data_IF_579053545446
#
_entry.id   IF_579053545446
#
_cell.length_a   1.000
_cell.length_b   1.000
_cell.length_c   1.000
_cell.angle_alpha   90.00
_cell.angle_beta   90.00
_cell.angle_gamma   90.00
#
_symmetry.space_group_name_H-M   'P 1'
#
loop_
_entity.id
_entity.type
_entity.pdbx_description
1 polymer ?
#
# COMPACT_ATOMS: atom_id res chain seq x y z
N UNK A 1 1.06 -30.04 -2.60
CA UNK A 1 1.36 -28.26 -2.66
C UNK A 1 0.46 -27.59 -2.94
N UNK A 2 0.14 -26.58 -2.53
CA UNK A 2 -0.94 -25.17 -2.61
C UNK A 2 -0.48 -24.81 -3.13
N UNK A 3 -0.51 -24.83 -5.07
CA UNK A 3 -0.50 -23.96 -5.89
C UNK A 3 -1.45 -22.50 -5.58
N UNK A 4 -1.02 -21.75 -4.84
CA UNK A 4 -1.71 -20.65 -4.69
C UNK A 4 -1.28 -19.41 -5.84
N UNK A 5 -1.99 -19.33 -6.58
CA UNK A 5 -1.57 -17.98 -7.83
C UNK A 5 -1.38 -16.74 -6.58
N UNK A 6 0.01 -16.64 -6.79
CA UNK A 6 0.15 -15.25 -6.09
C UNK A 6 -0.73 -14.29 -6.37
N UNK A 7 -0.92 -13.35 -5.55
CA UNK A 7 -1.75 -11.99 -5.76
C UNK A 7 -1.31 -10.91 -5.94
N UNK A 8 -2.40 -10.21 -6.84
CA UNK A 8 -1.63 -8.77 -7.49
C UNK A 8 -1.93 -7.94 -6.36
N UNK A 9 -1.24 -7.35 -5.97
CA UNK A 9 -0.88 -5.91 -5.35
C UNK A 9 -1.19 -4.78 -6.02
N UNK A 10 -1.86 -4.01 -5.72
CA UNK A 10 -1.85 -2.25 -5.48
C UNK A 10 -1.78 -1.92 -4.47
N UNK A 11 0.07 -0.89 -5.26
CA UNK A 11 0.32 -0.03 -3.86
C UNK A 11 0.28 1.38 -4.30
N UNK A 12 -0.93 2.20 -3.14
CA UNK A 12 -0.96 3.63 -3.86
C UNK A 12 -0.08 4.66 -2.65
N UNK A 13 1.12 5.24 -3.22
CA UNK A 13 2.00 6.15 -2.58
C UNK A 13 3.48 5.64 -2.76
N UNK A 14 4.47 5.88 -3.55
CA UNK A 14 5.71 4.84 -3.52
C UNK A 14 6.99 5.87 -3.18
N UNK A 15 6.53 6.12 -1.55
CA UNK A 15 7.11 7.50 -1.12
C UNK A 15 7.96 5.96 0.14
N UNK A 16 8.83 6.65 0.89
CA UNK A 16 9.67 5.86 2.10
C UNK A 16 8.66 4.50 2.86
N UNK A 17 7.78 4.33 2.62
CA UNK A 17 6.91 3.32 3.18
C UNK A 17 6.65 2.42 2.18
N UNK A 18 5.46 2.79 0.82
CA UNK A 18 5.23 2.05 -0.01
C UNK A 18 6.47 1.24 -0.99
N UNK A 19 7.67 1.95 -1.30
CA UNK A 19 8.27 1.51 -2.37
C UNK A 19 9.09 0.17 -1.77
N UNK A 20 9.40 0.33 -0.30
CA UNK A 20 10.21 -0.50 0.18
C UNK A 20 8.95 -1.85 0.10
N UNK A 21 8.26 -1.37 1.08
CA UNK A 21 6.89 -2.65 0.78
C UNK A 21 6.56 -3.36 -0.60
N UNK A 22 6.31 -2.45 -2.10
CA UNK A 22 6.49 -2.62 -3.24
C UNK A 22 7.24 -3.73 -3.65
N UNK A 23 8.71 -3.03 -3.51
CA UNK A 23 10.27 -3.93 -3.80
C UNK A 23 10.20 -5.42 -3.06
N UNK A 24 10.10 -5.28 -1.88
CA UNK A 24 10.38 -6.59 -0.88
C UNK A 24 9.14 -7.62 -1.26
N UNK A 25 7.97 -7.29 -1.55
CA UNK A 25 6.86 -8.06 -2.05
C UNK A 25 7.28 -8.66 -3.27
N UNK A 26 7.45 -7.45 -4.34
CA UNK A 26 7.94 -8.28 -5.73
C UNK A 26 8.81 -8.78 -6.01
N UNK A 27 10.01 -8.74 -4.79
CA UNK A 27 11.64 -9.69 -5.11
C UNK A 27 10.68 -11.21 -4.34
N UNK A 28 9.54 -11.13 -3.58
CA UNK A 28 9.06 -12.28 -2.74
C UNK A 28 8.23 -12.96 -4.56
N UNK A 29 8.39 -12.33 -5.29
CA UNK A 29 7.15 -13.14 -6.37
C UNK A 29 5.84 -12.36 -6.62
N UNK A 30 5.49 -11.71 -6.06
CA UNK A 30 4.41 -11.13 -5.89
C UNK A 30 3.88 -9.81 -7.62
N UNK A 31 3.12 -10.31 -8.17
CA UNK A 31 2.80 -9.08 -8.69
C UNK A 31 2.41 -7.22 -8.33
N UNK A 32 3.62 -6.18 -8.62
CA UNK A 32 2.49 -5.34 -8.23
C UNK A 32 2.70 -3.82 -8.84
N UNK A 33 1.93 -3.72 -8.63
CA UNK A 33 1.26 -2.42 -9.57
C UNK A 33 1.84 -1.30 -8.38
N UNK A 34 2.36 -0.38 -8.89
CA UNK A 34 2.66 0.70 -7.74
C UNK A 34 2.46 2.31 -8.62
N UNK A 35 1.47 2.81 -7.79
CA UNK A 35 0.95 3.79 -7.71
C UNK A 35 1.04 5.61 -7.34
N UNK A 36 1.78 6.95 -7.83
CA UNK A 36 2.23 7.67 -7.14
C UNK A 36 1.84 8.94 -8.46
N UNK A 37 1.58 9.89 -7.84
CA UNK A 37 1.06 10.70 -8.24
C UNK A 37 2.19 11.52 -9.18
N UNK A 38 3.38 10.83 -8.80
CA UNK A 38 4.39 11.95 -9.42
C UNK A 38 5.18 11.47 -10.44
N UNK A 39 4.72 11.94 -11.67
CA UNK A 39 5.18 11.23 -13.08
C UNK A 39 7.14 10.75 -12.75
N UNK A 40 7.81 11.75 -12.10
CA UNK A 40 8.98 11.63 -12.06
C UNK A 40 9.32 10.30 -11.02
N UNK A 41 8.78 9.94 -10.08
CA UNK A 41 8.66 8.88 -9.72
C UNK A 41 8.60 8.04 -10.11
N UNK A 42 7.38 7.25 -10.48
CA UNK A 42 7.15 6.27 -11.99
C UNK A 42 7.85 6.23 -12.91
N UNK A 43 8.48 7.04 -13.68
CA UNK A 43 9.14 7.47 -14.68
C UNK A 43 11.18 6.84 -13.93
N UNK A 44 11.22 7.25 -12.87
CA UNK A 44 12.56 6.67 -11.91
C UNK A 44 12.39 4.96 -11.68
N UNK A 45 11.27 4.92 -11.05
CA UNK A 45 11.18 3.13 -10.83
C UNK A 45 10.84 1.99 -11.85
N UNK A 46 10.81 2.50 -12.82
CA UNK A 46 10.59 1.74 -14.17
C UNK A 46 11.41 1.58 -14.85
N UNK A 47 12.52 2.56 -14.18
CA UNK A 47 13.88 2.32 -14.93
C UNK A 47 14.69 1.50 -13.88
N UNK A 48 13.96 1.09 -13.06
CA UNK A 48 15.06 -0.20 -11.73
C UNK A 48 15.52 1.09 -10.90
N UNK A 49 15.41 2.49 -10.61
CA UNK A 49 16.04 3.35 -9.87
C UNK A 49 15.39 3.79 -8.94
N UNK A 50 15.75 4.25 -8.15
CA UNK A 50 15.35 4.84 -6.59
C UNK A 50 15.34 6.36 -6.73
N UNK A 51 14.20 7.12 -5.55
CA UNK A 51 14.34 8.65 -5.86
C UNK A 51 13.94 8.92 -4.16
N UNK A 52 14.05 7.92 -3.58
CA UNK A 52 14.33 8.10 -1.96
C UNK A 52 15.96 7.41 -1.62
N UNK A 53 16.70 7.96 -0.56
CA UNK A 53 17.75 7.27 0.07
C UNK A 53 17.65 6.01 0.91
N UNK A 54 17.55 5.12 0.65
CA UNK A 54 17.66 3.87 1.57
C UNK A 54 18.57 2.66 1.62
N UNK A 55 19.09 2.43 2.20
CA UNK A 55 20.62 1.19 2.25
C UNK A 55 19.52 -0.32 1.54
N UNK A 56 20.34 -0.57 0.47
CA UNK A 56 19.58 -1.87 -0.53
C UNK A 56 18.75 -2.06 -1.17
N UNK A 57 17.68 -0.70 -0.52
CA UNK A 57 15.88 -0.54 -1.30
C UNK A 57 16.97 -0.48 -3.15
N UNK A 58 17.71 0.26 -3.50
CA UNK A 58 18.05 0.17 -5.14
C UNK A 58 18.35 -1.44 -6.00
N UNK A 59 18.82 -2.56 -5.00
CA UNK A 59 19.06 -3.32 -5.04
C UNK A 59 17.83 -4.39 -5.65
N UNK A 60 16.93 -4.57 -5.01
CA UNK A 60 15.62 -4.74 -4.50
C UNK A 60 14.60 -4.31 -5.66
N UNK A 61 14.47 -2.91 -5.82
CA UNK A 61 13.98 -1.98 -6.64
C UNK A 61 14.32 -2.64 -8.63
N UNK A 62 15.42 -2.44 -8.68
CA UNK A 62 16.35 -2.98 -9.52
C UNK A 62 15.77 -4.64 -10.19
N UNK A 63 16.19 -5.69 -9.22
CA UNK A 63 15.70 -6.23 -9.21
C UNK A 63 13.91 -6.94 -10.07
N UNK A 64 12.98 -6.01 -8.78
CA UNK A 64 12.10 -6.26 -9.21
C UNK A 64 10.99 -6.14 -10.34
N UNK A 65 11.89 -4.96 -10.86
CA UNK A 65 11.13 -4.37 -12.06
C UNK A 65 11.90 -5.21 -13.25
N UNK A 66 13.51 -5.60 -12.84
CA UNK A 66 14.27 -6.52 -14.04
C UNK A 66 13.42 -7.85 -14.37
N UNK A 67 12.97 -8.57 -13.33
CA UNK A 67 11.61 -9.70 -13.19
C UNK A 67 10.53 -9.29 -13.81
N UNK A 68 10.19 -8.06 -13.74
CA UNK A 68 8.55 -7.60 -14.44
C UNK A 68 7.53 -7.92 -13.41
N UNK A 69 7.62 -7.86 -12.03
CA UNK A 69 7.28 -7.82 -10.85
C UNK A 69 6.72 -6.80 -10.20
N UNK A 70 6.94 -5.55 -10.53
CA UNK A 70 7.29 -4.30 -9.85
C UNK A 70 7.09 -3.10 -11.23
N UNK A 71 5.78 -2.66 -11.39
CA UNK A 71 5.79 -1.62 -12.54
C UNK A 71 5.20 -0.15 -11.59
N UNK A 72 5.52 1.01 -11.91
CA UNK A 72 4.50 2.00 -11.59
C UNK A 72 3.88 2.68 -12.49
N UNK A 73 2.85 3.04 -12.05
CA UNK A 73 1.81 4.08 -12.80
C UNK A 73 1.59 5.01 -12.16
N UNK A 74 0.01 5.99 -13.08
CA UNK A 74 0.06 7.62 -12.39
C UNK A 74 -1.42 7.01 -11.84
N UNK A 75 -1.99 5.97 -12.28
CA UNK A 75 -3.32 5.21 -12.18
C UNK A 75 -3.21 3.69 -11.86
N UNK A 76 -3.97 3.79 -9.99
CA UNK A 76 -4.45 2.37 -10.24
C UNK A 76 -5.24 1.26 -11.19
N UNK A 77 -4.87 0.59 -11.16
CA UNK A 77 -5.40 -0.96 -11.81
C UNK A 77 -6.43 -2.09 -10.88
N UNK A 78 -6.56 -3.34 -11.42
CA UNK A 78 -7.56 -4.17 -10.71
C UNK A 78 -6.65 -5.15 -9.96
N UNK A 79 -6.78 -5.20 -8.44
CA UNK A 79 -5.87 -5.89 -7.96
C UNK A 79 -6.71 -7.12 -6.83
N UNK A 80 -5.87 -7.81 -6.18
CA UNK A 80 -6.46 -8.42 -5.37
C UNK A 80 -6.36 -7.86 -3.68
N UNK A 81 -5.48 -7.22 -3.86
CA UNK A 81 -5.15 -6.56 -2.42
C UNK A 81 -4.77 -4.97 -2.68
N UNK A 82 -5.32 -3.97 -1.75
CA UNK A 82 -4.94 -2.89 -2.38
C UNK A 82 -4.22 -1.90 -0.94
N UNK A 83 -2.89 -1.31 -0.85
CA UNK A 83 -2.24 -0.68 -0.20
C UNK A 83 -2.27 0.57 -0.15
N UNK A 84 -2.92 1.65 0.85
CA UNK A 84 -2.79 3.13 0.94
C UNK A 84 -0.92 3.44 1.90
N UNK A 85 -0.27 3.97 1.41
CA UNK A 85 1.05 3.97 1.84
C UNK A 85 1.35 5.58 1.49
N UNK A 86 0.35 6.57 1.54
CA UNK A 86 0.39 7.77 1.34
C UNK A 86 0.68 8.69 2.57
N UNK A 87 1.24 9.69 2.53
CA UNK A 87 2.05 10.42 2.99
C UNK A 87 0.60 11.00 4.43
N UNK A 88 0.54 11.50 5.34
CA UNK A 88 -0.27 12.34 6.26
C UNK A 88 0.28 13.18 7.34
N UNK A 89 0.00 14.28 6.25
CA UNK A 89 1.19 15.45 6.91
C UNK A 89 0.43 16.33 8.06
N UNK A 90 0.57 16.97 9.10
CA UNK A 90 -0.07 17.89 9.94
C UNK A 90 -0.58 18.95 9.20
N UNK A 91 -2.00 19.53 9.29
CA UNK A 91 -2.10 21.01 9.56
C UNK A 91 -1.98 21.80 10.75
N UNK A 92 -2.04 23.19 10.49
CA UNK A 92 -1.94 24.20 11.43
C UNK A 92 -2.54 23.64 12.55
N UNK A 93 -1.69 23.84 13.53
CA UNK A 93 -2.23 22.92 15.31
C UNK A 93 -2.37 21.81 15.71
N UNK A 94 -1.32 21.14 14.97
CA UNK A 94 -1.02 19.93 15.01
C UNK A 94 -2.00 18.82 14.69
N UNK A 95 -3.26 18.93 13.72
CA UNK A 95 -4.29 18.21 13.11
C UNK A 95 -3.50 17.20 12.09
N UNK A 96 -3.70 15.74 12.70
CA UNK A 96 -3.59 14.94 11.29
C UNK A 96 -4.47 15.08 9.92
N UNK A 97 -4.38 15.24 8.82
CA UNK A 97 -4.34 15.73 8.05
C UNK A 97 -4.52 14.26 6.81
N UNK A 98 -5.43 13.65 6.58
CA UNK A 98 -5.85 12.24 6.06
C UNK A 98 -6.34 12.75 4.69
N UNK A 99 -6.77 13.65 4.27
CA UNK A 99 -7.07 13.80 3.05
C UNK A 99 -6.60 12.91 1.65
N UNK A 100 -5.44 12.78 1.74
CA UNK A 100 -4.25 11.65 0.90
C UNK A 100 -4.66 10.55 1.16
N UNK A 101 -5.36 10.30 2.01
CA UNK A 101 -5.63 8.76 2.38
C UNK A 101 -7.06 8.25 1.73
N UNK A 102 -7.79 9.24 1.95
CA UNK A 102 -9.29 9.57 0.89
C UNK A 102 -9.09 9.77 -0.03
N UNK A 103 -8.58 10.55 -0.89
CA UNK A 103 -8.27 10.26 -1.77
C UNK A 103 -7.58 9.13 -2.82
N UNK A 104 -6.53 9.03 -2.07
CA UNK A 104 -6.06 7.87 -1.96
C UNK A 104 -7.12 6.42 -2.54
N UNK A 105 -8.41 6.23 -1.67
CA UNK A 105 -9.04 5.50 -1.41
C UNK A 105 -10.31 6.13 -2.20
N UNK A 106 -10.00 6.99 -2.58
CA UNK A 106 -11.32 6.96 -3.62
C UNK A 106 -11.07 6.59 -5.26
N UNK A 107 -9.32 6.92 -5.57
CA UNK A 107 -8.41 6.71 -6.91
C UNK A 107 -8.79 5.11 -7.01
N UNK A 108 -8.61 4.48 -5.89
CA UNK A 108 -8.96 2.80 -5.76
C UNK A 108 -10.50 2.13 -6.49
N UNK A 109 -11.66 3.10 -5.67
CA UNK A 109 -12.74 2.83 -5.65
C UNK A 109 -13.74 2.02 -7.12
N UNK A 110 -13.05 2.26 -7.96
CA UNK A 110 -13.14 1.90 -8.90
C UNK A 110 -13.15 0.75 -9.69
N UNK A 111 -12.18 0.25 -8.80
CA UNK A 111 -10.78 -1.01 -9.35
C UNK A 111 -11.42 -2.38 -8.02
N UNK A 112 -11.82 -2.06 -6.79
CA UNK A 112 -11.95 -2.54 -5.64
C UNK A 112 -13.55 -3.44 -5.92
N UNK A 113 -13.20 -4.58 -5.64
CA UNK A 113 -14.23 -6.18 -5.99
C UNK A 113 -14.82 -7.07 -4.83
N UNK A 114 -15.55 -7.26 -4.76
CA UNK A 114 -16.17 -8.43 -3.90
C UNK A 114 -14.50 -9.50 -3.68
N UNK A 115 -14.21 -10.16 -2.26
CA UNK A 115 -13.03 -10.45 -2.18
C UNK A 115 -11.84 -9.96 -2.02
N UNK A 116 -11.84 -8.97 -1.71
CA UNK A 116 -10.69 -7.82 -2.15
C UNK A 116 -10.07 -7.59 -0.91
N UNK A 117 -9.17 -7.27 -0.81
CA UNK A 117 -8.01 -6.78 0.75
C UNK A 117 -8.09 -4.76 0.37
N UNK A 118 -8.00 -4.71 1.25
CA UNK A 118 -7.93 -3.08 1.57
C UNK A 118 -6.91 -2.53 2.53
N UNK A 119 -5.91 -2.36 2.94
CA UNK A 119 -5.08 -1.96 3.92
C UNK A 119 -4.28 -0.57 4.17
N UNK A 120 -4.91 -0.19 4.83
CA UNK A 120 -3.91 1.15 5.63
C UNK A 120 -3.10 0.74 6.32
N UNK A 121 -1.79 1.42 5.47
CA UNK A 121 -0.42 1.21 6.01
C UNK A 121 0.33 2.64 6.67
N UNK A 122 -0.60 3.25 5.98
CA UNK A 122 -0.04 5.22 6.48
C UNK A 122 -0.53 4.99 7.86
N UNK A 123 0.58 5.79 8.40
CA UNK A 123 0.16 6.20 10.38
C UNK A 123 -1.04 7.08 10.03
N UNK A 124 -2.29 6.84 10.68
CA UNK A 124 -2.86 7.85 10.56
C UNK A 124 -3.76 7.45 12.18
N UNK A 125 -4.95 8.78 12.57
CA UNK A 125 -5.51 8.46 13.39
C UNK A 125 -6.44 7.51 13.61
N UNK A 126 -6.61 7.10 15.16
CA UNK A 126 -8.11 6.22 15.31
C UNK A 126 -9.31 6.68 14.69
N UNK A 127 -10.21 5.88 14.01
CA UNK A 127 -11.00 6.09 13.38
C UNK A 127 -10.74 6.38 11.64
N UNK A 128 -9.72 5.86 11.19
CA UNK A 128 -9.04 6.98 9.29
C UNK A 128 -9.33 5.02 8.55
N UNK A 129 -9.30 4.18 9.24
CA UNK A 129 -10.05 3.02 8.78
C UNK A 129 -11.69 2.69 8.32
N UNK A 130 -12.15 3.38 9.07
CA UNK A 130 -13.45 3.69 9.28
C UNK A 130 -13.90 4.68 8.21
N UNK A 131 -13.34 5.43 7.93
CA UNK A 131 -13.50 6.66 6.81
C UNK A 131 -13.53 5.99 5.66
N UNK A 132 -12.28 5.08 5.22
CA UNK A 132 -11.75 4.33 4.41
C UNK A 132 -12.57 3.58 3.85
N UNK A 133 -13.58 2.95 4.55
CA UNK A 133 -14.66 1.89 4.39
C UNK A 133 -16.03 2.82 4.13
N UNK A 134 -15.74 3.88 4.54
CA UNK A 134 -16.86 4.81 4.25
C UNK A 134 -16.70 5.47 3.30
N UNK A 135 -15.37 5.62 2.11
CA UNK A 135 -15.16 6.51 0.97
C UNK A 135 -15.52 5.31 0.21
N UNK A 136 -15.10 4.44 0.65
CA UNK A 136 -15.48 2.97 -0.54
C UNK A 136 -16.89 2.97 -0.31
N UNK A 137 -17.48 3.18 0.36
CA UNK A 137 -19.23 3.08 0.18
C UNK A 137 -20.08 3.73 -0.73
N UNK A 138 -19.01 5.09 -0.20
CA UNK A 138 -19.72 6.25 -1.01
C UNK A 138 -20.04 6.56 -2.33
N UNK A 139 -18.52 5.80 -2.99
CA UNK A 139 -18.07 5.54 -4.32
C UNK A 139 -18.79 4.05 -4.80
N UNK A 140 -19.90 3.58 -4.02
CA UNK A 140 -20.51 2.52 -4.87
C UNK A 140 -19.90 1.32 -4.68
N UNK A 141 -18.93 0.73 -3.92
CA UNK A 141 -18.45 -0.71 -3.21
C UNK A 141 -19.15 -0.88 -2.67
N UNK A 142 -19.64 -2.20 -2.73
CA UNK A 142 -20.50 -3.12 -1.10
C UNK A 142 -19.52 -3.37 -0.57
N UNK A 143 -19.16 -2.61 0.58
CA UNK A 143 -18.09 -2.92 1.49
C UNK A 143 -18.54 -3.66 2.44
N UNK A 144 -19.37 -4.86 2.12
CA UNK A 144 -20.04 -6.19 3.62
C UNK A 144 -19.38 -7.00 2.61
N UNK A 145 -18.71 -6.91 1.15
CA UNK A 145 -17.80 -8.14 0.85
C UNK A 145 -16.18 -7.53 0.49
N UNK A 146 -15.74 -6.28 1.27
CA UNK A 146 -14.56 -5.94 0.86
C UNK A 146 -13.93 -6.41 2.77
N UNK A 147 -13.18 -6.81 2.38
CA UNK A 147 -12.12 -7.08 3.52
C UNK A 147 -11.34 -5.69 4.06
N UNK A 148 -10.99 -4.79 4.74
CA UNK A 148 -10.78 -3.73 5.36
C UNK A 148 -9.68 -4.04 6.53
N UNK A 149 -8.68 -3.62 6.32
CA UNK A 149 -7.67 -3.56 7.92
C UNK A 149 -6.69 -1.98 8.39
N UNK A 150 -6.03 -2.17 8.98
CA UNK A 150 -5.06 -1.06 9.49
C UNK A 150 -3.99 -1.92 9.75
N UNK A 151 -2.75 -1.25 9.44
CA UNK A 151 -1.16 -2.35 9.66
C UNK A 151 -0.77 -1.14 9.30
N UNK A 152 -0.21 -0.34 10.37
CA UNK A 152 0.81 0.53 10.32
C UNK A 152 1.77 0.29 10.10
N UNK A 153 2.96 0.70 9.29
CA UNK A 153 4.49 0.54 9.25
C UNK A 153 4.95 1.27 10.86
N UNK A 154 6.15 0.56 11.04
CA UNK A 154 6.64 1.24 12.23
C UNK A 154 8.48 1.12 11.94
N UNK A 155 8.90 2.10 10.40
CA UNK A 155 10.13 1.58 10.54
C UNK A 155 11.17 3.00 10.20
N UNK A 156 12.44 2.74 10.78
CA UNK A 156 13.45 4.03 10.75
C UNK A 156 13.95 4.35 9.57
N UNK A 157 13.77 5.45 9.00
CA UNK A 157 14.71 5.64 7.86
C UNK A 157 16.16 5.43 8.28
N UNK A 158 16.59 4.66 7.15
CA UNK A 158 18.19 3.93 7.06
C UNK A 158 18.95 2.64 7.87
N UNK A 159 16.68 2.10 7.80
CA UNK A 159 16.77 0.45 8.18
C UNK A 159 15.45 0.19 7.98
N UNK A 160 14.90 0.45 6.63
CA UNK A 160 13.62 0.02 6.21
C UNK A 160 13.80 -1.05 5.81
N UNK A 161 14.56 -1.71 4.98
CA UNK A 161 14.43 -2.82 4.54
C UNK A 161 14.66 -3.96 5.09
N UNK A 162 15.28 -3.86 6.19
CA UNK A 162 15.35 -5.04 7.03
C UNK A 162 14.64 -5.04 8.79
N UNK A 163 14.12 -3.59 8.88
CA UNK A 163 12.85 -3.81 10.16
C UNK A 163 11.46 -4.10 9.04
N UNK A 164 11.48 -3.92 7.89
CA UNK A 164 10.10 -4.42 7.14
C UNK A 164 10.09 -5.88 7.27
N UNK A 165 11.16 -6.76 7.58
CA UNK A 165 11.26 -8.25 7.78
C UNK A 165 11.07 -8.21 9.21
N UNK A 166 12.13 -8.08 9.98
CA UNK A 166 12.48 -8.26 11.39
C UNK A 166 11.43 -7.78 12.39
N UNK A 167 10.67 -6.27 11.95
CA UNK A 167 9.73 -6.20 13.18
C UNK A 167 8.23 -6.83 12.78
N UNK A 168 7.45 -6.86 14.11
CA UNK A 168 6.16 -7.63 14.52
C UNK A 168 5.46 -6.20 13.62
N UNK A 169 4.20 -7.07 13.00
CA UNK A 169 3.43 -5.98 12.58
C UNK A 169 1.93 -6.12 13.66
N UNK A 170 1.30 -4.95 13.72
CA UNK A 170 0.29 -5.50 14.53
C UNK A 170 -0.94 -5.28 13.27
N UNK A 171 -2.06 -6.11 12.97
CA UNK A 171 -2.82 -5.45 11.86
C UNK A 171 -4.04 -5.64 12.98
N UNK A 172 -5.43 -4.79 12.62
CA UNK A 172 -6.34 -4.81 13.25
C UNK A 172 -7.61 -4.19 11.52
N UNK A 173 -8.31 -5.39 11.73
CA UNK A 173 -9.52 -5.63 10.97
C UNK A 173 -10.68 -4.92 11.38
N UNK A 174 -11.37 -3.93 10.60
CA UNK A 174 -12.95 -3.08 10.82
C UNK A 174 -13.83 -3.78 11.87
N UNK A 175 -13.92 -4.98 11.67
CA UNK A 175 -14.59 -6.03 12.43
C UNK A 175 -14.90 -7.09 13.11
N UNK A 176 -14.91 -7.30 13.99
CA UNK A 176 -14.73 -9.01 14.97
C UNK A 176 -14.36 -10.09 14.06
N UNK A 177 -15.58 -10.16 13.01
CA UNK A 177 -15.51 -11.43 11.98
C UNK A 177 -14.60 -11.81 11.30
N UNK A 178 -13.98 -10.48 10.71
CA UNK A 178 -12.92 -10.15 9.94
C UNK A 178 -11.34 -10.80 10.45
N UNK A 179 -11.02 -10.38 11.71
CA UNK A 179 -10.01 -10.07 12.63
C UNK A 179 -9.88 -11.57 12.69
N UNK A 180 -10.54 -12.49 13.07
CA UNK A 180 -10.44 -14.42 13.13
C UNK A 180 -9.77 -14.92 12.03
N UNK A 181 -9.90 -14.54 10.88
CA UNK A 181 -9.39 -15.10 9.61
C UNK A 181 -8.18 -14.19 9.25
N UNK A 182 -7.31 -13.64 10.12
CA UNK A 182 -6.05 -13.47 9.98
C UNK A 182 -5.09 -13.91 10.32
#
# INVERSE_FOLDING_TARGET
MYNQKRKNVCIVGLGYIGLPTAALLATNGYKIHGVDISEHVVNTINKGEIHIIEPDLDGFVKNAVSQGNLKAALIPEEADVFVIAVPTPFHEGYKPNIDYVLKATQSIAPFVKPGNIVILESTSPVGTTEKVVATLANAGVDVSSVFAAYCPERVLPGKIMKELVENDRIVGGVNQERDRKS
#
